data_IF_598044047717
#
_entry.id   IF_598044047717
#
_cell.length_a   1.000
_cell.length_b   1.000
_cell.length_c   1.000
_cell.angle_alpha   90.00
_cell.angle_beta   90.00
_cell.angle_gamma   90.00
#
_symmetry.space_group_name_H-M   'P 1'
#
loop_
_entity.id
_entity.type
_entity.pdbx_description
1 polymer ?
#
# COMPACT_ATOMS: atom_id res chain seq x y z
N UNK A 1 28.90 8.81 9.41
CA UNK A 1 28.38 8.72 8.08
C UNK A 1 26.86 8.07 7.67
N UNK A 2 26.37 6.96 8.84
CA UNK A 2 25.00 6.54 9.10
C UNK A 2 23.87 7.61 8.96
N UNK A 3 23.74 8.57 9.64
CA UNK A 3 23.03 9.87 9.58
C UNK A 3 22.59 10.11 8.52
N UNK A 4 23.55 10.41 7.50
CA UNK A 4 23.49 11.04 6.40
C UNK A 4 22.57 9.46 5.34
N UNK A 5 22.47 8.89 5.80
CA UNK A 5 22.09 7.46 4.92
C UNK A 5 20.54 7.54 5.62
N UNK A 6 20.18 7.78 6.62
CA UNK A 6 19.50 7.80 7.50
C UNK A 6 18.46 9.18 6.96
N UNK A 7 18.97 9.93 7.03
CA UNK A 7 17.95 11.04 6.32
C UNK A 7 17.34 11.30 4.55
N UNK A 8 18.53 10.16 4.03
CA UNK A 8 17.52 9.86 2.81
C UNK A 8 16.23 9.14 2.41
N UNK A 9 16.73 7.87 3.50
CA UNK A 9 15.57 7.04 3.43
C UNK A 9 14.43 7.83 4.15
N UNK A 10 14.23 8.84 4.82
CA UNK A 10 13.30 9.71 5.52
C UNK A 10 12.62 10.24 4.65
N UNK A 11 13.52 10.74 3.50
CA UNK A 11 13.45 12.02 2.62
C UNK A 11 11.69 12.06 2.29
N UNK A 12 10.67 12.65 2.63
CA UNK A 12 9.35 12.80 2.28
C UNK A 12 8.13 12.15 3.04
N UNK A 13 9.27 11.58 4.44
CA UNK A 13 8.07 11.18 5.31
C UNK A 13 6.73 11.62 5.58
N UNK A 14 5.88 11.09 5.48
CA UNK A 14 4.43 11.61 5.69
C UNK A 14 3.56 12.59 4.65
N UNK A 15 4.78 13.35 4.01
CA UNK A 15 4.60 14.32 2.88
C UNK A 15 3.67 13.95 1.45
N UNK A 16 3.38 12.61 1.43
CA UNK A 16 3.00 12.04 0.35
C UNK A 16 2.04 10.90 0.72
N UNK A 17 1.11 10.84 -0.73
CA UNK A 17 0.15 9.90 -0.27
C UNK A 17 -1.00 10.55 -1.04
N UNK A 18 -2.32 9.98 -0.15
CA UNK A 18 -3.98 10.23 0.05
C UNK A 18 -4.21 10.18 1.13
N UNK A 19 -5.56 10.35 1.20
CA UNK A 19 -6.21 10.71 2.30
C UNK A 19 -6.76 8.83 3.00
N UNK A 20 -5.96 7.97 2.08
CA UNK A 20 -6.09 6.44 2.56
C UNK A 20 -4.89 6.00 2.84
N UNK A 21 -3.82 6.78 2.61
CA UNK A 21 -2.81 5.88 2.61
C UNK A 21 -1.39 6.83 2.57
N UNK A 22 -0.55 7.08 3.73
CA UNK A 22 0.35 7.90 3.40
C UNK A 22 1.64 7.20 3.10
N UNK A 23 2.34 7.37 1.76
CA UNK A 23 3.20 6.63 1.06
C UNK A 23 3.53 7.74 -0.28
N UNK A 24 5.03 6.94 -0.27
CA UNK A 24 6.00 7.73 -1.17
C UNK A 24 6.09 7.41 -2.71
N UNK A 25 5.26 6.98 -2.99
CA UNK A 25 4.63 6.24 -4.31
C UNK A 25 3.42 6.00 -4.81
N UNK A 26 3.22 6.02 -6.06
CA UNK A 26 2.02 5.75 -6.73
C UNK A 26 1.97 4.43 -7.43
N UNK A 27 0.55 3.44 -7.61
CA UNK A 27 0.76 2.27 -8.28
C UNK A 27 0.57 2.24 -9.55
N UNK A 28 1.13 1.52 -10.26
CA UNK A 28 0.46 1.33 -11.84
C UNK A 28 -1.06 0.35 -11.87
N UNK A 29 -1.81 1.02 -12.53
CA UNK A 29 -2.84 0.11 -12.22
C UNK A 29 -3.06 -1.23 -13.22
N UNK A 30 -3.03 -2.26 -12.83
CA UNK A 30 -2.74 -3.27 -14.11
C UNK A 30 -4.12 -3.70 -15.14
N UNK A 31 -5.33 -3.08 -14.47
CA UNK A 31 -6.02 -3.00 -15.32
C UNK A 31 -6.50 -2.11 -16.57
N UNK A 32 -6.20 -1.09 -16.15
CA UNK A 32 -6.08 0.33 -17.20
C UNK A 32 -4.95 0.68 -17.52
N UNK A 33 -3.85 0.42 -17.20
CA UNK A 33 -2.50 1.19 -17.40
C UNK A 33 -2.43 2.32 -16.86
N UNK A 34 -3.18 2.85 -15.77
CA UNK A 34 -3.27 4.43 -15.55
C UNK A 34 -2.55 4.33 -13.85
N UNK A 35 -1.98 5.81 -13.73
CA UNK A 35 -1.35 6.09 -12.45
C UNK A 35 -1.94 6.60 -11.52
N UNK A 36 -2.45 5.90 -10.21
CA UNK A 36 -2.93 5.89 -8.89
C UNK A 36 -2.11 6.34 -7.52
N UNK A 37 -2.41 7.44 -6.76
CA UNK A 37 -2.39 7.40 -5.40
C UNK A 37 -1.95 6.20 -4.70
N UNK A 38 -3.26 5.31 -5.29
CA UNK A 38 -3.52 3.95 -4.01
C UNK A 38 -4.62 3.23 -4.86
N UNK A 39 -4.85 2.15 -4.24
CA UNK A 39 -6.17 1.37 -5.40
C UNK A 39 -7.90 1.52 -5.17
N UNK A 40 -7.83 2.36 -3.36
CA UNK A 40 -9.12 3.45 -3.23
C UNK A 40 -9.23 4.63 -4.32
N UNK A 41 -8.28 5.25 -4.56
CA UNK A 41 -8.39 6.37 -5.32
C UNK A 41 -8.65 5.97 -6.54
N UNK A 42 -7.90 4.73 -6.80
CA UNK A 42 -8.37 3.86 -8.77
C UNK A 42 -9.76 3.82 -8.85
N UNK A 43 -10.39 2.81 -7.49
CA UNK A 43 -11.54 2.37 -7.67
C UNK A 43 -12.72 3.25 -7.52
N UNK A 44 -12.35 4.69 -6.79
CA UNK A 44 -13.28 5.78 -6.78
C UNK A 44 -13.73 6.33 -7.61
N UNK A 45 -13.18 6.86 -8.43
CA UNK A 45 -12.29 7.35 -9.81
C UNK A 45 -12.87 6.80 -10.92
N UNK A 46 -13.08 5.22 -11.14
CA UNK A 46 -13.28 4.41 -11.93
C UNK A 46 -14.76 3.95 -11.68
N UNK A 47 -15.31 3.86 -10.64
CA UNK A 47 -16.51 3.89 -10.34
C UNK A 47 -17.55 4.88 -10.68
N UNK A 48 -16.78 6.16 -10.51
CA UNK A 48 -17.63 7.68 -10.72
C UNK A 48 -17.92 7.76 -12.15
N UNK A 49 -17.21 6.91 -13.05
CA UNK A 49 -17.23 6.93 -14.58
C UNK A 49 -18.97 7.10 -15.08
N UNK A 50 -19.39 7.15 -16.30
CA UNK A 50 -20.64 7.62 -16.51
C UNK A 50 -21.37 6.37 -16.92
N UNK A 51 -20.09 5.94 -17.99
CA UNK A 51 -20.24 4.12 -18.77
C UNK A 51 -20.10 2.77 -18.00
N UNK A 52 -21.33 1.98 -17.39
CA UNK A 52 -21.15 1.32 -16.19
C UNK A 52 -20.01 0.13 -17.13
N UNK A 53 -19.57 -0.22 -17.96
CA UNK A 53 -18.67 -0.99 -18.60
C UNK A 53 -17.74 -0.75 -18.72
N UNK A 54 -17.41 0.16 -18.30
CA UNK A 54 -15.84 1.07 -17.81
C UNK A 54 -15.17 1.02 -16.06
N UNK A 55 -15.96 0.49 -15.66
CA UNK A 55 -16.32 0.31 -14.24
C UNK A 55 -15.59 -1.21 -13.77
N UNK A 56 -14.50 -0.74 -12.99
CA UNK A 56 -13.47 -1.95 -12.68
C UNK A 56 -12.91 -1.65 -11.59
N UNK A 57 -12.37 -3.03 -10.59
CA UNK A 57 -11.36 -2.53 -9.47
C UNK A 57 -9.81 -3.10 -10.11
N UNK A 58 -8.81 -2.66 -9.29
CA UNK A 58 -7.62 -2.82 -9.33
C UNK A 58 -7.84 -4.61 -8.33
N UNK A 59 -7.38 -5.88 -8.80
CA UNK A 59 -6.86 -6.93 -8.29
C UNK A 59 -5.71 -6.44 -7.72
N UNK A 60 -5.85 -6.20 -6.71
CA UNK A 60 -4.43 -5.72 -5.26
C UNK A 60 -2.82 -6.77 -6.10
N UNK A 61 -3.45 -8.35 -6.24
CA UNK A 61 -2.01 -8.90 -6.21
C UNK A 61 -1.54 -9.31 -7.77
N UNK A 62 -2.19 -8.25 -8.52
CA UNK A 62 -1.28 -8.00 -9.94
C UNK A 62 -0.55 -6.81 -10.31
N UNK A 63 -0.90 -6.10 -9.18
CA UNK A 63 0.30 -4.86 -9.25
C UNK A 63 1.71 -5.10 -9.17
N UNK A 64 2.11 -5.04 -9.85
CA UNK A 64 3.60 -4.81 -10.26
C UNK A 64 5.04 -4.28 -10.30
N UNK A 65 3.96 -2.17 -10.99
CA UNK A 65 4.73 -1.53 -10.83
C UNK A 65 4.36 -0.44 -10.22
N UNK A 66 5.62 0.14 -9.48
CA UNK A 66 5.37 1.62 -8.81
C UNK A 66 6.02 2.97 -9.01
N UNK A 67 5.10 3.76 -9.09
CA UNK A 67 6.13 5.30 -9.61
C UNK A 67 6.69 6.14 -7.87
N UNK A 68 8.08 6.20 -8.03
CA UNK A 68 8.39 7.17 -6.40
C UNK A 68 7.64 8.75 -6.67
N UNK A 69 7.05 8.87 -5.42
CA UNK A 69 6.65 9.81 -5.21
C UNK A 69 7.54 11.33 -5.49
N UNK A 70 8.72 10.93 -5.48
CA UNK A 70 9.94 11.89 -4.83
C UNK A 70 10.41 12.02 -6.01
N UNK A 71 11.08 11.22 -7.34
CA UNK A 71 11.60 11.51 -8.20
C UNK A 71 11.05 10.80 -9.75
N UNK A 72 9.65 10.57 -9.02
CA UNK A 72 9.17 10.02 -10.52
C UNK A 72 10.12 8.92 -11.33
N UNK A 73 10.59 8.33 -10.50
CA UNK A 73 11.09 6.49 -11.23
C UNK A 73 9.84 5.48 -11.08
N UNK A 74 9.55 4.95 -12.55
CA UNK A 74 9.21 3.95 -12.59
C UNK A 74 10.02 2.61 -12.03
N UNK A 75 9.10 1.81 -11.43
CA UNK A 75 10.15 0.76 -11.20
C UNK A 75 9.20 -0.75 -10.83
N UNK A 76 9.63 -1.92 -10.86
CA UNK A 76 8.98 -2.83 -9.84
C UNK A 76 8.58 -2.59 -8.35
N UNK A 77 7.98 -3.03 -7.86
CA UNK A 77 7.51 -2.93 -6.36
C UNK A 77 8.59 -3.19 -5.61
N UNK A 78 9.10 -2.63 -4.71
CA UNK A 78 9.76 -2.97 -3.60
C UNK A 78 10.17 -1.61 -2.57
N UNK A 79 10.34 -1.78 -1.48
CA UNK A 79 10.26 -0.71 -0.74
C UNK A 79 11.31 0.61 -0.89
N UNK A 80 12.28 0.34 -1.19
CA UNK A 80 12.77 1.04 -1.56
C UNK A 80 13.17 1.85 -3.06
N UNK A 81 12.93 2.95 -3.15
CA UNK A 81 13.19 3.50 -4.82
C UNK A 81 14.61 3.13 -5.00
N UNK A 82 14.87 2.37 -6.21
CA UNK A 82 16.21 2.36 -7.05
C UNK A 82 16.77 3.41 -7.11
N UNK A 83 16.13 4.80 -7.97
CA UNK A 83 16.83 5.85 -8.45
C UNK A 83 17.58 6.85 -7.19
N UNK A 84 16.46 6.86 -6.09
CA UNK A 84 16.59 8.25 -5.18
C UNK A 84 16.66 7.55 -3.96
N UNK A 85 16.97 6.04 -3.37
CA UNK A 85 17.05 5.47 -2.35
C UNK A 85 16.02 5.74 -1.06
N UNK A 86 14.98 6.84 -1.15
CA UNK A 86 14.25 6.84 -0.50
C UNK A 86 13.52 5.39 -0.34
N UNK A 87 12.92 5.40 1.32
CA UNK A 87 12.19 4.57 1.68
C UNK A 87 10.65 4.47 1.10
N UNK A 88 10.26 4.05 0.36
CA UNK A 88 8.36 4.19 0.09
C UNK A 88 7.07 4.28 0.77
N UNK A 89 7.65 3.43 1.90
CA UNK A 89 6.74 3.16 2.92
C UNK A 89 7.19 2.58 4.27
N UNK A 90 6.99 3.01 5.57
CA UNK A 90 7.59 2.92 6.63
C UNK A 90 7.16 1.08 6.81
N UNK A 91 5.60 0.84 6.89
CA UNK A 91 5.27 -0.35 5.88
C UNK A 91 5.01 -0.89 4.93
N UNK A 92 5.70 -1.80 4.70
CA UNK A 92 5.71 -2.54 3.53
C UNK A 92 5.30 -4.41 3.34
N UNK A 93 4.44 -4.37 2.14
CA UNK A 93 3.92 -5.89 2.49
C UNK A 93 4.24 -6.27 0.82
N UNK A 94 5.51 -6.65 0.53
CA UNK A 94 5.62 -7.75 -0.85
C UNK A 94 4.43 -8.71 -1.22
N UNK A 95 3.69 -8.86 -0.63
CA UNK A 95 2.59 -10.00 -0.93
C UNK A 95 1.70 -9.10 -1.32
N UNK A 96 1.01 -8.05 -0.68
CA UNK A 96 -0.07 -7.17 -0.93
C UNK A 96 0.52 -6.36 -2.12
N UNK A 97 1.64 -5.91 -1.90
CA UNK A 97 1.88 -4.31 -2.63
C UNK A 97 1.63 -3.17 -1.97
N UNK A 98 1.60 -3.50 -0.56
CA UNK A 98 1.14 -1.94 0.09
C UNK A 98 2.29 -1.75 0.95
N UNK A 99 1.59 -0.42 1.00
CA UNK A 99 2.69 0.80 1.74
C UNK A 99 1.97 1.84 2.49
N UNK A 100 2.01 2.22 3.52
CA UNK A 100 1.88 3.21 4.72
C UNK A 100 3.20 3.71 5.52
N UNK A 101 3.19 4.73 5.57
CA UNK A 101 3.98 5.79 6.33
C UNK A 101 3.18 5.60 7.88
N UNK A 102 1.90 5.82 8.04
CA UNK A 102 1.30 5.92 9.16
C UNK A 102 1.54 4.21 9.85
N UNK A 103 2.20 4.14 10.67
CA UNK A 103 2.38 2.78 11.37
C UNK A 103 1.66 2.32 12.57
N UNK A 104 0.96 3.52 13.28
CA UNK A 104 -0.13 3.56 13.87
C UNK A 104 -1.39 2.90 14.22
N UNK A 105 -1.32 2.67 12.68
CA UNK A 105 -2.95 2.03 12.00
C UNK A 105 -2.28 0.27 12.46
N UNK A 106 -1.42 0.00 12.85
CA UNK A 106 -0.97 -1.30 13.26
C UNK A 106 -1.18 -2.27 12.44
N UNK A 107 -0.50 -2.09 11.25
CA UNK A 107 -0.90 -2.45 9.81
C UNK A 107 0.32 -4.07 10.13
N UNK A 108 -0.52 -5.28 9.88
CA UNK A 108 0.16 -6.34 9.73
C UNK A 108 -0.66 -7.61 8.48
N UNK A 109 0.44 -8.14 7.98
CA UNK A 109 0.04 -9.31 6.86
C UNK A 109 -0.69 -9.99 7.87
N UNK A 110 -1.70 -10.15 7.39
CA UNK A 110 -2.16 -11.71 7.84
C UNK A 110 -1.94 -13.23 6.82
N UNK A 111 -1.06 -13.93 6.99
CA UNK A 111 -0.65 -14.93 6.66
C UNK A 111 -2.12 -16.14 5.89
N UNK A 112 -2.90 -16.41 7.18
CA UNK A 112 -4.25 -17.05 6.89
C UNK A 112 -5.06 -16.53 5.76
N UNK A 113 -5.21 -15.32 5.85
CA UNK A 113 -6.23 -14.66 4.88
C UNK A 113 -5.62 -13.85 3.44
N UNK A 114 -4.24 -14.03 3.59
CA UNK A 114 -3.70 -13.82 2.17
C UNK A 114 -3.80 -11.94 2.10
N UNK A 115 -3.72 -11.15 3.26
CA UNK A 115 -4.19 -9.93 2.90
C UNK A 115 -3.52 -9.41 4.44
N UNK A 116 -3.42 -7.95 4.19
CA UNK A 116 -2.79 -7.03 5.10
C UNK A 116 -4.57 -6.63 6.25
N UNK A 117 -4.15 -6.64 7.34
CA UNK A 117 -5.28 -6.19 8.41
C UNK A 117 -4.69 -4.92 9.44
N UNK A 118 -5.66 -4.25 9.81
CA UNK A 118 -4.95 -2.74 10.89
C UNK A 118 -5.41 -3.09 12.29
N UNK A 119 -4.68 -2.56 13.12
CA UNK A 119 -5.26 -2.58 14.77
C UNK A 119 -4.41 -3.37 15.34
N UNK A 120 -3.24 -4.30 15.14
CA UNK A 120 -1.97 -5.01 15.81
C UNK A 120 -2.63 -6.33 15.45
N UNK A 121 -1.66 -6.94 15.23
CA UNK A 121 -1.66 -8.77 15.43
C UNK A 121 -2.31 -9.35 16.20
N UNK A 122 -1.80 -8.97 17.58
CA UNK A 122 -2.28 -9.26 18.96
C UNK A 122 -3.75 -8.96 19.31
N UNK A 123 -4.95 -7.72 18.47
CA UNK A 123 -6.10 -7.69 18.72
C UNK A 123 -6.70 -8.76 17.78
N UNK A 124 -6.10 -9.97 17.18
CA UNK A 124 -7.22 -10.63 15.98
C UNK A 124 -6.93 -11.97 16.47
N UNK A 125 -7.52 -13.08 16.28
CA UNK A 125 -7.37 -14.55 15.98
C UNK A 125 -8.35 -14.79 14.51
N UNK A 126 -7.90 -16.01 14.11
CA UNK A 126 -8.87 -16.64 13.42
C UNK A 126 -9.41 -17.89 13.69
N UNK A 127 -10.79 -17.87 14.03
CA UNK A 127 -11.66 -18.95 15.03
C UNK A 127 -11.72 -19.76 13.70
N UNK A 128 -10.81 -20.76 13.37
CA UNK A 128 -11.21 -22.19 12.73
C UNK A 128 -12.10 -23.03 12.39
N UNK A 129 -13.01 -22.57 13.76
CA UNK A 129 -14.35 -23.61 13.64
C UNK A 129 -15.49 -22.62 12.41
N UNK A 130 -15.39 -21.50 12.72
CA UNK A 130 -15.92 -20.64 12.09
C UNK A 130 -15.38 -19.96 10.55
N UNK A 131 -13.91 -20.13 10.39
CA UNK A 131 -13.44 -19.52 9.20
C UNK A 131 -13.13 -18.15 8.91
N UNK A 132 -13.72 -17.70 10.44
CA UNK A 132 -13.77 -15.93 10.63
C UNK A 132 -12.81 -15.55 11.03
N UNK A 133 -11.84 -14.39 10.48
CA UNK A 133 -11.07 -14.01 11.65
C UNK A 133 -11.78 -12.42 11.94
N UNK A 134 -11.16 -12.28 13.61
CA UNK A 134 -12.35 -12.01 14.35
C UNK A 134 -11.14 -10.93 15.54
N UNK A 135 -11.91 -9.67 15.88
CA UNK A 135 -11.15 -9.00 17.31
C UNK A 135 -11.19 -9.74 18.46
N UNK A 136 -10.13 -9.50 19.24
CA UNK A 136 -10.91 -9.93 20.61
C UNK A 136 -11.84 -8.68 21.41
N UNK A 137 -12.78 -9.46 21.75
CA UNK A 137 -13.66 -8.57 22.76
C UNK A 137 -13.17 -8.24 24.01
N UNK A 138 -12.83 -6.80 24.34
CA UNK A 138 -12.37 -6.21 25.13
C UNK A 138 -13.78 -6.67 26.42
#
# INVERSE_FOLDING_TARGET
MEASANQRLDFGKMGYGCEHYRRRCKIRAPCCNEVFSCRHCHNEAVTALRNPDDRHEINRFDVKQVICSVCDTEQPASQTCANCGVNMGEYFCDVCVFYDDDTTKGQFHCKECGICRFGGRENFFHCQRCGKFLRFSS
#
